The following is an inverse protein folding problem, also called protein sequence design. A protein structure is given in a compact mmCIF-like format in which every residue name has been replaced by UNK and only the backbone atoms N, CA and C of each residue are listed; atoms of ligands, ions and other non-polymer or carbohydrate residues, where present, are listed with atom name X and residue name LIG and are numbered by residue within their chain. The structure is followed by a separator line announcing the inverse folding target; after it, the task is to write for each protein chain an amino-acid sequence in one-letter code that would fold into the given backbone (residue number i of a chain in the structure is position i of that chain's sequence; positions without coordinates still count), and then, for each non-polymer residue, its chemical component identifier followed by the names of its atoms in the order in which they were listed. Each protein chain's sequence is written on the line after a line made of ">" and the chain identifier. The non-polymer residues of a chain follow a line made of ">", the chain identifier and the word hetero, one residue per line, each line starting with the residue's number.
data_IF_908272469554
#
_entry.id   IF_908272469554
#
_cell.length_a   1.000
_cell.length_b   1.000
_cell.length_c   1.000
_cell.angle_alpha   90.00
_cell.angle_beta   90.00
_cell.angle_gamma   90.00
#
_symmetry.space_group_name_H-M   'P 1'
#
loop_
_entity.id
_entity.type
_entity.pdbx_description
1 polymer ?
#
# COMPACT_ATOMS: atom_id res chain seq x y z
N UNK A 1 1.94 -10.89 -3.01
CA UNK A 1 1.42 -12.11 -3.14
C UNK A 1 0.82 -12.23 -4.43
N UNK A 2 -0.32 -11.80 -5.07
CA UNK A 2 -1.19 -11.98 -5.91
C UNK A 2 -1.06 -10.53 -7.04
N UNK A 3 0.06 -10.18 -7.25
CA UNK A 3 0.57 -9.12 -7.77
C UNK A 3 0.34 -9.55 -9.28
N UNK A 4 0.69 -10.46 -9.56
CA UNK A 4 0.62 -10.57 -10.94
C UNK A 4 -0.95 -10.99 -12.18
N UNK A 5 -1.83 -10.82 -10.92
CA UNK A 5 -3.28 -10.89 -11.44
C UNK A 5 -3.11 -9.25 -11.71
N UNK A 6 -2.71 -8.32 -11.95
CA UNK A 6 -2.57 -6.95 -12.39
C UNK A 6 -2.76 -7.42 -13.94
N UNK A 7 -1.52 -8.56 -14.66
CA UNK A 7 -1.77 -8.84 -15.81
C UNK A 7 -3.34 -9.60 -16.49
N UNK A 8 -3.80 -10.21 -15.64
CA UNK A 8 -5.10 -10.23 -15.94
C UNK A 8 -6.40 -9.43 -15.71
N UNK A 9 -6.02 -7.63 -15.34
CA UNK A 9 -6.71 -6.84 -15.44
C UNK A 9 -6.56 -6.03 -16.37
N UNK A 10 -5.34 -6.29 -16.95
CA UNK A 10 -4.83 -5.28 -18.27
C UNK A 10 -5.37 -5.66 -19.31
N UNK A 11 -5.04 -7.37 -19.40
CA UNK A 11 -6.00 -8.12 -20.83
C UNK A 11 -7.44 -8.13 -20.66
N UNK A 12 -7.77 -8.22 -19.51
CA UNK A 12 -9.06 -7.81 -19.61
C UNK A 12 -10.09 -6.41 -19.90
N UNK A 13 -8.82 -5.45 -19.92
CA UNK A 13 -9.60 -4.17 -20.10
C UNK A 13 -10.54 -3.66 -18.72
N UNK A 14 -10.01 -4.10 -17.36
CA UNK A 14 -11.09 -4.02 -16.52
C UNK A 14 -10.56 -2.38 -15.23
N UNK A 15 -11.76 -1.69 -15.55
CA UNK A 15 -11.76 -0.56 -14.72
C UNK A 15 -11.22 -0.55 -13.40
N UNK A 16 -10.15 -1.03 -12.88
CA UNK A 16 -10.01 -1.37 -11.59
C UNK A 16 -8.80 -0.38 -11.05
N UNK A 17 -8.81 0.27 -9.94
CA UNK A 17 -8.01 0.82 -9.18
C UNK A 17 -7.48 0.26 -7.91
N UNK A 18 -6.15 0.16 -7.47
CA UNK A 18 -5.77 -0.43 -6.78
C UNK A 18 -4.63 0.28 -6.08
N UNK A 19 -4.57 0.53 -4.69
CA UNK A 19 -4.31 1.48 -4.09
C UNK A 19 -2.78 0.66 -3.01
N UNK A 20 -1.51 0.54 -2.69
CA UNK A 20 -0.70 -0.30 -2.14
C UNK A 20 -0.04 1.04 -0.87
N UNK A 21 -0.78 0.59 0.45
CA UNK A 21 -0.28 1.17 1.47
C UNK A 21 1.07 0.83 1.85
N UNK A 22 2.28 0.99 1.28
CA UNK A 22 3.72 0.69 1.52
C UNK A 22 4.30 1.09 2.69
N UNK A 23 4.45 0.72 3.40
CA UNK A 23 5.07 0.84 4.73
C UNK A 23 6.35 -0.37 5.05
N UNK A 24 7.22 -0.48 4.03
CA UNK A 24 7.49 -1.81 3.80
C UNK A 24 7.89 -2.87 4.83
N UNK A 25 6.60 -3.19 5.80
CA UNK A 25 6.72 -4.38 6.46
C UNK A 25 5.47 -5.07 6.30
N UNK A 26 5.15 -6.29 7.25
CA UNK A 26 4.14 -6.48 7.81
C UNK A 26 3.68 -5.97 8.86
N UNK A 27 3.13 -5.09 8.78
CA UNK A 27 2.69 -4.34 9.84
C UNK A 27 2.16 -4.78 10.87
N UNK A 28 0.80 -5.19 10.69
CA UNK A 28 0.46 -6.04 11.88
C UNK A 28 0.97 -6.86 12.43
N UNK A 29 1.94 -7.99 12.13
CA UNK A 29 2.74 -8.54 12.89
C UNK A 29 3.76 -7.72 13.21
N UNK A 30 4.22 -6.83 12.95
CA UNK A 30 5.45 -5.66 13.31
C UNK A 30 4.28 -5.25 14.83
N UNK A 31 3.27 -4.91 14.51
CA UNK A 31 2.40 -4.09 15.93
C UNK A 31 2.65 -5.37 16.97
N UNK A 32 2.61 -6.66 16.50
CA UNK A 32 2.18 -7.37 17.76
C UNK A 32 3.48 -7.75 18.30
N UNK A 33 4.40 -7.86 17.68
CA UNK A 33 5.98 -8.07 18.18
C UNK A 33 6.19 -7.00 18.93
N UNK A 34 6.53 -5.92 18.91
CA UNK A 34 6.59 -5.31 19.66
C UNK A 34 5.78 -4.87 20.94
N UNK A 35 4.33 -5.42 20.76
CA UNK A 35 3.67 -5.48 21.83
C UNK A 35 4.09 -6.26 22.94
N UNK A 36 4.30 -7.55 22.47
CA UNK A 36 4.85 -8.71 23.47
C UNK A 36 6.27 -8.70 23.66
N UNK A 37 7.47 -8.32 22.75
CA UNK A 37 8.63 -8.04 22.80
C UNK A 37 9.45 -7.19 22.23
N UNK A 38 9.06 -5.91 22.91
CA UNK A 38 9.42 -4.65 22.80
C UNK A 38 11.00 -4.64 22.21
N UNK A 39 11.49 -4.08 21.78
CA UNK A 39 12.42 -3.67 20.28
C UNK A 39 13.18 -5.17 19.76
N UNK A 40 11.76 -5.94 19.82
CA UNK A 40 12.52 -7.59 18.82
C UNK A 40 12.01 -7.93 17.88
N UNK A 41 12.19 -6.89 17.31
CA UNK A 41 11.22 -7.23 15.61
C UNK A 41 12.27 -8.66 14.79
N UNK A 42 10.99 -9.25 14.33
CA UNK A 42 11.27 -10.41 13.37
C UNK A 42 11.06 -10.99 12.51
N UNK A 43 11.46 -11.08 10.98
CA UNK A 43 11.04 -11.55 9.94
C UNK A 43 9.56 -10.32 9.64
N UNK A 44 9.57 -8.91 10.19
CA UNK A 44 8.51 -8.37 9.45
C UNK A 44 9.12 -7.35 8.76
N UNK A 45 10.18 -7.37 8.49
CA UNK A 45 10.18 -5.50 7.08
C UNK A 45 10.60 -6.27 5.73
N UNK A 46 9.78 -5.51 5.01
CA UNK A 46 10.07 -6.06 3.56
C UNK A 46 11.24 -5.36 2.77
N UNK A 47 11.36 -6.00 1.40
CA UNK A 47 11.97 -4.90 0.42
C UNK A 47 10.64 -5.41 -0.82
N UNK A 48 10.24 -4.15 -1.20
CA UNK A 48 9.35 -4.18 -1.78
C UNK A 48 9.95 -3.50 -3.56
N UNK A 49 9.26 -4.08 -4.78
CA UNK A 49 9.64 -3.30 -5.44
C UNK A 49 8.71 -2.04 -5.35
N UNK A 50 9.91 -1.17 -7.08
CA UNK A 50 8.77 0.03 -6.89
C UNK A 50 7.14 -0.42 -8.01
N UNK A 51 6.69 -0.15 -7.19
CA UNK A 51 4.83 -0.20 -7.19
C UNK A 51 4.47 0.61 -8.52
N UNK A 52 4.49 1.26 -8.72
CA UNK A 52 4.55 2.56 -10.17
C UNK A 52 4.99 1.99 -11.54
N UNK A 53 6.31 1.20 -11.26
CA UNK A 53 7.24 0.83 -11.90
C UNK A 53 6.47 -0.10 -12.79
N UNK A 54 6.15 -1.09 -11.81
CA UNK A 54 5.85 -2.84 -11.50
C UNK A 54 4.15 -2.73 -12.27
N UNK A 55 3.52 -1.54 -12.41
CA UNK A 55 2.09 -1.35 -13.05
C UNK A 55 2.06 -1.01 -14.41
N UNK A 56 3.55 -0.40 -14.48
CA UNK A 56 3.74 0.09 -16.08
C UNK A 56 4.62 -1.02 -16.78
N UNK A 57 5.11 -2.19 -16.65
CA UNK A 57 5.39 -3.00 -16.42
C UNK A 57 3.94 -4.12 -17.13
N UNK A 58 2.72 -4.35 -16.64
CA UNK A 58 2.12 -4.61 -16.86
C UNK A 58 1.06 -4.37 -17.88
N UNK A 59 1.45 -2.97 -17.98
CA UNK A 59 0.32 -2.10 -19.04
C UNK A 59 -0.43 -1.51 -18.19
N UNK A 60 -0.50 -1.31 -17.17
CA UNK A 60 -1.25 -0.37 -16.32
C UNK A 60 -0.96 1.20 -16.10
N UNK A 61 -1.64 2.07 -15.80
CA UNK A 61 -0.81 2.97 -15.37
C UNK A 61 -0.26 2.38 -13.61
N UNK A 62 0.51 3.62 -12.97
CA UNK A 62 1.44 3.38 -11.97
C UNK A 62 1.75 5.06 -11.21
N UNK A 63 0.92 5.04 -10.30
CA UNK A 63 1.60 6.08 -9.56
C UNK A 63 2.50 6.16 -7.87
N UNK A 64 2.50 7.08 -7.49
CA UNK A 64 3.32 7.12 -6.29
C UNK A 64 2.76 8.06 -5.73
N UNK A 65 2.60 7.88 -4.60
CA UNK A 65 2.60 8.94 -3.65
C UNK A 65 3.31 8.72 -2.70
N UNK A 66 4.36 9.82 -2.35
CA UNK A 66 5.33 9.83 -1.05
C UNK A 66 4.94 11.30 -0.09
N UNK A 67 4.16 12.11 -0.53
CA UNK A 67 3.27 13.64 0.06
C UNK A 67 2.21 13.61 -0.25
N UNK A 68 1.51 14.17 1.20
CA UNK A 68 -0.01 14.23 1.59
C UNK A 68 0.14 15.48 0.19
N UNK A 69 0.71 15.83 -0.41
CA UNK A 69 -0.09 17.63 -0.87
C UNK A 69 -0.14 16.63 -2.21
N UNK A 70 0.09 15.82 -2.28
CA UNK A 70 -0.01 14.88 -4.15
C UNK A 70 -1.17 13.92 -4.02
N UNK A 71 -1.66 13.87 -3.49
CA UNK A 71 -3.15 12.68 -2.79
C UNK A 71 -3.98 13.39 -4.21
N UNK A 72 -4.56 14.91 -3.77
CA UNK A 72 -5.69 15.66 -4.31
C UNK A 72 -5.36 14.87 -5.81
N UNK A 73 -4.31 15.31 -6.06
CA UNK A 73 -4.23 15.44 -7.63
C UNK A 73 -4.09 14.10 -8.37
N UNK A 74 -3.39 13.32 -7.75
CA UNK A 74 -3.30 12.04 -8.20
C UNK A 74 -4.86 10.91 -8.02
N UNK A 75 -5.08 10.88 -6.87
CA UNK A 75 -6.00 10.20 -6.79
C UNK A 75 -7.37 10.46 -8.17
N UNK A 76 -7.60 12.28 -8.12
CA UNK A 76 -8.48 12.78 -9.26
C UNK A 76 -8.01 12.27 -10.87
N UNK A 77 -6.60 12.27 -11.08
CA UNK A 77 -6.35 11.66 -12.20
C UNK A 77 -6.76 9.87 -12.39
N UNK A 78 -6.16 9.45 -11.61
CA UNK A 78 -6.35 8.05 -11.20
C UNK A 78 -7.55 7.51 -11.59
N UNK A 79 -8.43 8.08 -10.78
CA UNK A 79 -10.29 7.96 -11.19
C UNK A 79 -10.79 8.62 -12.29
N UNK A 80 -10.43 9.26 -13.26
CA UNK A 80 -10.45 9.66 -14.65
C UNK A 80 -9.70 8.79 -15.46
N UNK A 81 -9.16 7.79 -15.19
CA UNK A 81 -8.47 7.07 -16.34
C UNK A 81 -9.36 5.29 -16.35
N UNK A 82 -9.39 5.19 -17.85
CA UNK A 82 -10.36 4.10 -18.37
C UNK A 82 -8.90 2.96 -17.55
N UNK A 83 -9.20 1.68 -17.77
CA UNK A 83 -8.74 0.53 -17.81
C UNK A 83 -7.75 0.18 -16.07
N UNK A 84 -7.07 -0.42 -15.93
CA UNK A 84 -6.20 -0.20 -14.44
C UNK A 84 -5.12 0.70 -14.39
N UNK A 85 -5.51 1.08 -12.61
CA UNK A 85 -4.14 2.00 -12.06
C UNK A 85 -3.66 1.49 -10.82
N UNK A 86 -2.73 1.23 -10.94
CA UNK A 86 -2.37 1.23 -9.27
C UNK A 86 -1.59 2.48 -8.98
N UNK A 87 -2.02 2.88 -7.52
CA UNK A 87 -1.03 3.84 -6.84
C UNK A 87 -0.43 3.09 -5.62
N UNK A 88 0.80 3.38 -5.58
CA UNK A 88 2.08 3.38 -4.42
C UNK A 88 1.61 4.27 -3.47
N UNK A 89 1.52 3.98 -1.99
CA UNK A 89 1.59 5.19 -1.00
C UNK A 89 2.36 5.03 0.33
N UNK A 90 3.11 5.95 -0.09
CA UNK A 90 4.28 5.85 1.02
C UNK A 90 3.51 5.99 2.67
N UNK A 91 3.54 5.05 3.27
CA UNK A 91 3.14 5.34 4.24
C UNK A 91 4.03 4.47 6.04
N UNK A 92 4.01 4.42 6.51
CA UNK A 92 4.67 4.38 8.47
C UNK A 92 3.99 3.32 8.67
N UNK A 93 5.27 2.26 9.77
CA UNK A 93 4.65 1.24 10.39
C UNK A 93 3.78 2.07 11.63
N UNK A 94 2.56 1.97 11.61
CA UNK A 94 1.73 2.41 12.99
C UNK A 94 2.08 1.31 14.37
N UNK A 95 2.96 2.85 15.08
CA UNK A 95 3.58 2.58 16.68
C UNK A 95 2.30 2.87 17.23
N UNK A 96 1.14 1.66 17.80
CA UNK A 96 0.32 2.39 19.03
C UNK A 96 1.34 1.81 20.36
N UNK A 97 1.65 2.60 20.82
CA UNK A 97 2.52 2.85 22.06
C UNK A 97 1.02 2.13 23.50
N UNK A 98 0.04 2.09 23.05
CA UNK A 98 -0.77 1.85 24.06
C UNK A 98 -1.98 0.56 23.36
N UNK A 99 -1.99 -0.08 24.74
CA UNK A 99 -3.12 -1.13 24.47
C UNK A 99 -4.55 -0.62 24.20
N UNK A 100 -5.13 -0.12 23.49
CA UNK A 100 -6.83 0.38 23.37
C UNK A 100 -7.14 0.49 21.83
N UNK A 101 -7.31 0.23 20.97
CA UNK A 101 -8.23 0.76 20.11
C UNK A 101 -9.94 1.01 20.20
N UNK A 102 -9.92 0.36 21.92
CA UNK A 102 -11.18 0.16 22.61
C UNK A 102 -11.58 1.55 23.29
N UNK A 103 -10.44 2.41 23.37
CA UNK A 103 -10.99 3.55 24.39
C UNK A 103 -11.35 4.96 23.24
N UNK A 104 -11.21 4.71 22.27
CA UNK A 104 -11.75 5.71 21.37
C UNK A 104 -13.01 6.04 20.75
N UNK A 105 -14.10 5.12 21.28
CA UNK A 105 -15.90 4.65 21.22
C UNK A 105 -16.53 4.13 22.29
N UNK A 106 -15.88 5.61 23.39
CA UNK A 106 -16.44 5.61 25.27
C UNK A 106 -16.71 7.16 25.10
#
# INVERSE_FOLDING_TARGET
>A
MTGNELATAVARGTDLKIVVSNNSSYGTIRSHQERAFPNRPYGTDLSNPDFAALARAYGAAGYFISDATDVEAIVKEAMSMKGPVLIGVKSEVHHSPDKSIGAALR
#
